data_IF_293972758833
#
_entry.id   IF_293972758833
#
_cell.length_a   1.000
_cell.length_b   1.000
_cell.length_c   1.000
_cell.angle_alpha   90.00
_cell.angle_beta   90.00
_cell.angle_gamma   90.00
#
_symmetry.space_group_name_H-M   'P 1'
#
loop_
_entity.id
_entity.type
_entity.pdbx_description
1 polymer ?
#
# COMPACT_ATOMS: atom_id res chain seq x y z
N UNK A 1 7.35 4.06 4.94
CA UNK A 1 5.81 3.16 4.92
C UNK A 1 6.47 1.27 3.84
N UNK A 2 6.01 0.77 5.12
CA UNK A 2 6.54 -1.04 4.61
C UNK A 2 6.04 -1.43 3.25
N UNK A 3 5.39 -0.82 2.64
CA UNK A 3 5.32 -1.43 1.32
C UNK A 3 6.53 -0.80 0.07
N UNK A 4 7.25 0.32 0.51
CA UNK A 4 8.27 0.40 -0.50
C UNK A 4 9.74 -0.15 0.39
N UNK A 5 9.06 -1.14 0.90
CA UNK A 5 10.52 -1.66 1.77
C UNK A 5 9.94 -3.45 1.58
N UNK A 6 9.30 -3.40 0.76
CA UNK A 6 8.41 -4.95 0.38
C UNK A 6 9.43 -5.75 -1.00
N UNK A 7 9.76 -6.68 -0.79
CA UNK A 7 10.02 -7.77 -2.17
C UNK A 7 9.23 -6.92 -2.90
N UNK A 8 7.64 -6.81 -2.52
CA UNK A 8 6.92 -6.90 -4.48
C UNK A 8 6.67 -5.37 -4.20
N UNK A 9 7.61 -4.36 -3.44
CA UNK A 9 7.09 -3.25 -4.03
C UNK A 9 7.10 -2.54 -5.89
N UNK A 10 7.97 -3.39 -6.46
CA UNK A 10 8.47 -3.00 -7.87
C UNK A 10 6.94 -3.23 -8.87
N UNK A 11 5.81 -4.41 -8.27
CA UNK A 11 4.65 -4.40 -8.34
C UNK A 11 3.61 -3.76 -8.46
N UNK A 12 3.98 -2.49 -7.67
CA UNK A 12 2.82 -1.30 -6.98
C UNK A 12 2.97 0.04 -7.90
N UNK A 13 2.27 0.28 -8.13
CA UNK A 13 2.65 2.34 -8.91
C UNK A 13 1.56 2.86 -8.08
N UNK A 14 2.10 3.82 -6.96
CA UNK A 14 1.26 4.62 -6.71
C UNK A 14 0.40 5.81 -7.29
N UNK A 15 -0.97 5.99 -7.20
CA UNK A 15 -2.10 7.04 -7.93
C UNK A 15 -2.85 7.52 -6.96
N UNK A 16 -3.90 8.42 -7.42
CA UNK A 16 -5.10 8.66 -6.84
C UNK A 16 -4.21 10.30 -6.51
N UNK A 17 -5.47 10.59 -5.11
CA UNK A 17 -5.30 11.99 -5.04
C UNK A 17 -3.95 11.93 -3.94
N UNK A 18 -3.51 11.64 -3.52
CA UNK A 18 -2.35 11.99 -2.13
C UNK A 18 -1.30 11.92 -3.69
N UNK A 19 -0.93 10.94 -4.92
CA UNK A 19 -0.02 11.19 -5.74
C UNK A 19 -0.17 12.57 -6.25
N UNK A 20 -1.22 13.29 -6.62
CA UNK A 20 -1.70 14.31 -6.79
C UNK A 20 -1.45 15.54 -6.28
N UNK A 21 -1.80 15.67 -4.87
CA UNK A 21 -1.72 16.62 -3.91
C UNK A 21 -0.07 16.40 -3.43
N UNK A 22 0.96 16.28 -4.43
CA UNK A 22 2.41 16.04 -4.57
C UNK A 22 2.74 17.51 -5.79
N UNK A 23 1.97 17.10 -6.34
CA UNK A 23 1.95 18.71 -7.41
C UNK A 23 1.47 19.83 -7.35
N UNK A 24 -0.08 19.62 -6.83
CA UNK A 24 -0.73 20.83 -6.68
C UNK A 24 -1.73 20.64 -5.50
N UNK A 25 -2.03 21.90 -5.08
CA UNK A 25 -2.99 21.76 -3.81
C UNK A 25 -4.18 21.04 -4.12
N UNK A 26 -4.68 20.20 -3.63
CA UNK A 26 -5.98 19.89 -3.84
C UNK A 26 -6.57 20.12 -2.46
N UNK A 27 -7.72 21.22 -2.60
CA UNK A 27 -8.77 21.39 -1.87
C UNK A 27 -9.73 20.63 -1.00
N UNK A 28 -9.34 19.13 -0.78
CA UNK A 28 -9.59 18.32 -0.12
C UNK A 28 -8.95 17.29 0.65
N UNK A 29 -9.41 16.92 2.05
CA UNK A 29 -8.37 15.90 2.55
C UNK A 29 -8.67 14.59 2.12
N UNK A 30 -7.49 13.56 2.17
CA UNK A 30 -7.46 12.11 2.03
C UNK A 30 -6.94 11.22 2.42
N UNK A 31 -7.14 10.67 3.28
CA UNK A 31 -6.50 9.35 4.26
C UNK A 31 -5.82 8.47 3.39
N UNK A 32 -6.62 8.00 2.07
CA UNK A 32 -6.37 6.71 1.39
C UNK A 32 -4.98 6.95 0.44
N UNK A 33 -4.33 5.91 0.53
CA UNK A 33 -3.19 5.36 -0.15
C UNK A 33 -3.88 4.38 -1.39
N UNK A 34 -3.86 5.53 -2.28
CA UNK A 34 -4.30 4.15 -3.81
C UNK A 34 -3.39 3.90 -4.38
N UNK A 35 -2.94 2.18 -5.00
CA UNK A 35 -1.67 1.68 -5.95
C UNK A 35 -2.53 0.98 -6.69
N UNK A 36 -2.24 1.13 -8.23
CA UNK A 36 -2.26 0.40 -9.56
C UNK A 36 -1.00 -1.22 -8.84
N UNK A 37 -1.75 -2.10 -8.69
CA UNK A 37 -1.08 -3.49 -8.42
C UNK A 37 -0.73 -3.78 -10.00
N UNK A 38 0.06 -4.63 -10.54
CA UNK A 38 0.76 -5.10 -11.68
C UNK A 38 1.35 -6.28 -11.69
N UNK A 39 1.42 -7.44 -12.22
CA UNK A 39 1.62 -8.43 -12.29
C UNK A 39 1.90 -9.54 -11.45
N UNK A 40 0.79 -8.97 -10.20
CA UNK A 40 0.35 -10.17 -9.33
C UNK A 40 -0.52 -11.34 -9.62
N UNK A 41 -1.11 -11.93 -8.81
CA UNK A 41 -2.41 -13.08 -8.70
C UNK A 41 -3.64 -11.76 -8.46
N UNK A 42 -4.80 -12.23 -8.77
CA UNK A 42 -5.86 -11.63 -8.53
C UNK A 42 -6.40 -12.76 -7.31
N UNK A 43 -5.52 -13.69 -7.43
CA UNK A 43 -6.44 -14.57 -5.85
C UNK A 43 -6.31 -14.05 -4.49
N UNK A 44 -7.51 -14.29 -4.13
CA UNK A 44 -7.85 -13.38 -2.70
C UNK A 44 -6.59 -14.02 -1.73
N UNK A 45 -6.26 -15.20 -1.54
CA UNK A 45 -5.69 -15.97 -1.19
C UNK A 45 -4.37 -15.52 -0.81
N UNK A 46 -3.59 -15.55 -2.48
CA UNK A 46 -2.68 -15.03 -2.47
C UNK A 46 -1.79 -13.50 -1.75
N UNK A 47 -3.56 -12.53 -2.44
CA UNK A 47 -3.47 -11.53 -2.01
C UNK A 47 -2.75 -10.67 -0.89
N UNK A 48 -3.79 -11.77 0.18
CA UNK A 48 -3.91 -11.69 1.86
C UNK A 48 -2.18 -12.41 2.20
N UNK A 49 -1.55 -12.78 1.79
CA UNK A 49 -0.41 -13.45 2.16
C UNK A 49 0.77 -11.99 1.81
N UNK A 50 0.87 -11.87 0.34
CA UNK A 50 1.44 -10.15 -0.09
C UNK A 50 1.03 -9.15 1.21
N UNK A 51 -0.43 -9.01 1.23
CA UNK A 51 -0.32 -7.67 2.40
C UNK A 51 -0.17 -8.05 3.94
N UNK A 52 -0.19 -9.27 4.23
CA UNK A 52 0.60 -9.70 5.94
C UNK A 52 2.12 -9.90 6.10
N UNK A 53 2.60 -9.76 4.69
CA UNK A 53 4.24 -9.80 4.60
C UNK A 53 4.39 -8.69 4.56
N UNK A 54 3.67 -7.48 4.03
CA UNK A 54 3.84 -5.91 3.93
C UNK A 54 3.76 -5.58 5.09
N UNK A 55 2.54 -5.75 5.99
CA UNK A 55 2.54 -5.15 7.26
C UNK A 55 3.14 -5.84 8.43
N UNK A 56 4.14 -6.83 8.39
CA UNK A 56 4.30 -7.40 9.32
C UNK A 56 6.54 -6.58 8.89
N UNK A 57 6.73 -5.82 7.80
CA UNK A 57 7.67 -5.12 8.03
C UNK A 57 7.62 -4.36 9.08
N UNK A 58 8.46 -4.77 9.94
CA UNK A 58 9.12 -4.20 11.29
C UNK A 58 10.06 -2.51 10.69
N UNK A 59 9.88 -1.68 11.38
CA UNK A 59 10.04 -0.11 11.08
C UNK A 59 10.34 0.53 12.21
N UNK A 60 11.47 1.26 12.36
CA UNK A 60 11.72 1.79 13.85
C UNK A 60 10.69 3.17 13.86
N UNK A 61 9.16 3.10 13.40
CA UNK A 61 8.56 3.97 12.93
C UNK A 61 7.45 4.62 14.46
N UNK A 62 7.43 3.48 15.29
CA UNK A 62 6.67 3.33 16.24
C UNK A 62 5.02 2.66 15.71
N UNK A 63 4.80 2.11 14.64
CA UNK A 63 3.53 2.08 13.80
C UNK A 63 3.81 0.30 13.99
N UNK A 64 2.17 -0.49 14.45
CA UNK A 64 1.89 -1.64 13.86
C UNK A 64 0.71 -1.73 13.53
N UNK A 65 0.89 -2.45 12.45
CA UNK A 65 -0.63 -2.58 11.50
C UNK A 65 -0.92 -4.19 12.00
N UNK A 66 -2.61 -4.29 11.70
CA UNK A 66 -3.23 -5.24 12.09
C UNK A 66 -4.73 -5.17 11.92
N UNK A 67 -5.37 -6.24 11.52
CA UNK A 67 -6.54 -6.81 10.95
C UNK A 67 -6.59 -6.74 9.16
N UNK A 68 -5.55 -6.96 8.80
CA UNK A 68 -5.84 -7.18 7.12
C UNK A 68 -7.10 -7.55 6.33
N UNK A 69 -8.14 -6.61 5.58
CA UNK A 69 -9.19 -7.57 5.45
C UNK A 69 -8.88 -7.47 3.35
N UNK A 70 -9.58 -8.41 2.73
CA UNK A 70 -9.37 -8.56 1.62
C UNK A 70 -10.85 -9.05 1.24
N UNK A 71 -11.17 -8.60 0.56
CA UNK A 71 -12.70 -8.61 -0.03
C UNK A 71 -13.15 -8.32 -1.64
#
# INVERSE_FOLDING_TARGET
MRLANSKCRQHFVLKGAILLSKYIEIGRETHDLDFLARRLSNEVAGLKDIFEEIANIELKDGFAFQGIKIS
#
